data_IF_075895611277
#
_entry.id   IF_075895611277
#
_cell.length_a   1.000
_cell.length_b   1.000
_cell.length_c   1.000
_cell.angle_alpha   90.00
_cell.angle_beta   90.00
_cell.angle_gamma   90.00
#
_symmetry.space_group_name_H-M   'P 1'
#
loop_
_entity.id
_entity.type
_entity.pdbx_description
1 polymer ?
#
# COMPACT_ATOMS: atom_id res chain seq x y z
N UNK A 1 21.72 -14.86 -12.05
CA UNK A 1 20.48 -14.93 -12.02
C UNK A 1 19.38 -15.91 -10.58
N UNK A 2 19.05 -15.07 -9.84
CA UNK A 2 18.77 -15.10 -8.54
C UNK A 2 17.83 -16.62 -8.51
N UNK A 3 18.25 -17.98 -7.91
CA UNK A 3 17.19 -18.79 -7.85
C UNK A 3 15.67 -18.38 -7.30
N UNK A 4 14.92 -18.68 -7.96
CA UNK A 4 13.64 -18.76 -7.24
C UNK A 4 13.42 -19.55 -6.17
N UNK A 5 13.03 -19.15 -5.36
CA UNK A 5 13.13 -19.79 -3.95
C UNK A 5 11.71 -20.51 -3.90
N UNK A 6 11.59 -21.88 -4.29
CA UNK A 6 10.23 -22.36 -4.32
C UNK A 6 9.49 -21.84 -3.00
N UNK A 7 8.34 -20.66 -2.88
CA UNK A 7 7.74 -20.68 -1.40
C UNK A 7 6.69 -21.30 -2.54
N UNK A 8 6.00 -22.16 -1.31
CA UNK A 8 4.45 -22.76 -1.53
C UNK A 8 3.25 -21.83 -1.96
N UNK A 9 3.18 -21.56 -3.23
CA UNK A 9 1.89 -21.04 -3.87
C UNK A 9 1.00 -20.25 -2.90
N UNK A 10 0.49 -21.05 -2.03
CA UNK A 10 -0.41 -21.31 -0.83
C UNK A 10 0.01 -19.93 0.44
N UNK A 11 1.35 -19.87 0.25
CA UNK A 11 1.92 -19.33 1.47
C UNK A 11 2.40 -17.56 0.88
N UNK A 12 2.04 -17.98 -0.41
CA UNK A 12 2.46 -16.52 -0.97
C UNK A 12 0.79 -15.82 -1.11
N UNK A 13 0.32 -16.54 -1.56
CA UNK A 13 -1.52 -16.16 -1.70
C UNK A 13 -1.83 -15.68 0.23
N UNK A 14 -1.35 -16.54 0.97
CA UNK A 14 -1.85 -16.28 2.81
C UNK A 14 -1.44 -14.63 2.54
N UNK A 15 0.21 -14.69 2.24
CA UNK A 15 1.03 -13.33 2.27
C UNK A 15 0.20 -12.09 1.67
N UNK A 16 -0.03 -12.64 0.72
CA UNK A 16 -1.04 -11.06 -0.30
C UNK A 16 -2.08 -10.90 0.11
N UNK A 17 -3.27 -11.82 0.13
CA UNK A 17 -4.64 -11.76 0.53
C UNK A 17 -4.59 -11.66 2.51
N UNK A 18 -3.49 -11.63 3.11
CA UNK A 18 -4.03 -11.79 4.60
C UNK A 18 -3.97 -10.30 5.12
N UNK A 19 -2.89 -9.29 4.75
CA UNK A 19 -3.29 -8.16 4.99
C UNK A 19 -4.65 -7.45 4.47
N UNK A 20 -4.87 -7.53 3.97
CA UNK A 20 -6.24 -7.22 2.74
C UNK A 20 -7.68 -7.42 3.59
N UNK A 21 -7.50 -9.04 3.83
CA UNK A 21 -8.31 -9.78 4.76
C UNK A 21 -8.28 -8.70 6.27
N UNK A 22 -7.56 -9.22 6.70
CA UNK A 22 -7.21 -8.68 8.17
C UNK A 22 -7.47 -7.16 8.50
N UNK A 23 -7.48 -6.02 7.32
CA UNK A 23 -8.01 -4.97 7.45
C UNK A 23 -9.42 -4.61 7.46
N UNK A 24 -9.89 -5.48 6.65
CA UNK A 24 -11.53 -5.60 5.99
C UNK A 24 -12.43 -6.06 6.85
N UNK A 25 -12.01 -7.39 7.97
CA UNK A 25 -12.69 -7.71 9.20
C UNK A 25 -12.13 -6.63 10.47
N UNK A 26 -11.25 -6.19 10.81
CA UNK A 26 -10.89 -4.96 11.52
C UNK A 26 -12.21 -3.87 10.98
N UNK A 27 -12.18 -3.70 9.81
CA UNK A 27 -13.05 -2.45 9.42
C UNK A 27 -13.98 -2.70 9.67
N UNK A 28 -14.73 -3.69 9.12
CA UNK A 28 -16.72 -4.12 9.98
C UNK A 28 -16.67 -3.92 10.93
N UNK A 29 -15.58 -4.35 12.01
CA UNK A 29 -15.91 -4.49 13.59
C UNK A 29 -15.90 -2.76 13.93
N UNK A 30 -15.20 -1.99 13.38
CA UNK A 30 -15.12 -0.73 13.82
C UNK A 30 -15.33 0.63 13.32
N UNK A 31 -15.84 0.37 11.53
CA UNK A 31 -16.63 0.99 10.75
C UNK A 31 -17.04 2.42 10.98
N UNK A 32 -18.25 2.27 12.16
CA UNK A 32 -19.19 3.05 12.54
C UNK A 32 -18.84 3.48 13.67
N UNK A 33 -17.78 3.03 13.86
CA UNK A 33 -17.24 3.89 15.66
C UNK A 33 -16.10 4.89 15.81
N UNK A 34 -16.21 5.97 16.29
CA UNK A 34 -15.35 7.33 16.18
C UNK A 34 -14.43 7.15 17.45
N UNK A 35 -12.79 6.92 17.49
CA UNK A 35 -12.53 6.90 18.56
C UNK A 35 -11.59 8.19 18.96
N UNK A 36 -11.51 8.91 20.07
CA UNK A 36 -11.33 10.35 20.38
C UNK A 36 -9.35 10.06 20.91
N UNK A 37 -8.71 11.04 20.38
CA UNK A 37 -7.44 10.19 20.40
C UNK A 37 -6.84 11.94 20.80
N UNK A 38 -6.30 12.03 22.09
CA UNK A 38 -5.26 13.24 22.28
C UNK A 38 -6.43 14.55 22.23
N UNK A 39 -8.12 14.64 21.86
CA UNK A 39 -9.13 15.89 21.66
C UNK A 39 -9.22 15.63 19.93
N UNK A 40 -8.62 14.53 19.27
CA UNK A 40 -8.78 14.31 17.88
C UNK A 40 -9.64 13.25 17.81
N UNK A 41 -10.85 13.76 16.89
CA UNK A 41 -11.71 12.96 16.47
C UNK A 41 -11.26 11.58 15.36
N UNK A 42 -10.94 10.08 15.72
CA UNK A 42 -10.52 9.52 14.04
C UNK A 42 -11.59 8.93 14.22
N UNK A 43 -12.31 8.20 12.63
CA UNK A 43 -12.68 7.58 12.48
C UNK A 43 -12.04 5.99 12.09
N UNK A 44 -13.23 5.21 12.43
CA UNK A 44 -12.65 3.71 12.69
C UNK A 44 -11.66 3.14 11.11
N UNK A 45 -12.65 3.93 10.00
CA UNK A 45 -11.84 3.91 8.84
C UNK A 45 -9.97 4.40 9.01
N UNK A 46 -9.77 5.13 9.80
CA UNK A 46 -8.09 5.88 9.93
C UNK A 46 -7.65 4.90 11.29
N UNK A 47 -8.21 4.90 12.23
CA UNK A 47 -7.57 3.38 13.07
C UNK A 47 -7.10 2.19 12.52
N UNK A 48 -8.54 1.47 11.52
CA UNK A 48 -8.06 0.37 10.22
C UNK A 48 -7.00 0.40 9.29
N UNK A 49 -6.71 1.71 9.32
CA UNK A 49 -5.91 1.52 8.10
C UNK A 49 -4.45 1.94 8.41
N UNK A 50 -4.16 2.32 9.96
CA UNK A 50 -3.19 2.71 11.26
C UNK A 50 -2.83 1.24 11.15
N UNK A 51 -3.96 0.39 11.75
CA UNK A 51 -3.09 -0.76 11.94
C UNK A 51 -2.75 -1.72 10.73
N UNK A 52 -3.49 -1.92 8.66
CA UNK A 52 -3.33 -2.57 8.25
C UNK A 52 -1.93 -2.00 7.83
N UNK A 53 -1.64 -0.86 7.52
CA UNK A 53 -0.07 -0.29 7.13
C UNK A 53 1.41 -1.49 7.73
N UNK A 54 1.19 -1.33 9.19
CA UNK A 54 2.35 -2.10 9.85
C UNK A 54 1.78 -3.63 9.58
N UNK A 55 0.91 -4.29 9.58
CA UNK A 55 0.19 -5.86 8.76
C UNK A 55 0.45 -6.07 7.51
N UNK A 56 0.33 -5.40 6.73
CA UNK A 56 1.35 -5.18 5.33
C UNK A 56 2.50 -5.06 5.28
N UNK A 57 3.37 -3.96 5.76
CA UNK A 57 4.56 -4.36 6.21
C UNK A 57 5.08 -5.54 6.81
N UNK A 58 4.95 -5.81 7.33
CA UNK A 58 5.22 -7.35 8.13
C UNK A 58 4.97 -8.50 6.75
N UNK A 59 4.15 -8.75 6.82
CA UNK A 59 3.73 -9.76 5.64
C UNK A 59 4.76 -9.75 4.33
N UNK A 60 5.10 -8.07 4.01
CA UNK A 60 5.85 -7.88 3.06
C UNK A 60 7.53 -7.90 3.21
N UNK A 61 7.81 -8.07 4.26
CA UNK A 61 9.25 -8.11 4.75
C UNK A 61 9.03 -9.79 5.11
N UNK A 62 7.94 -10.86 5.40
CA UNK A 62 8.64 -12.19 5.69
C UNK A 62 8.53 -12.68 4.32
N UNK A 63 7.37 -12.12 3.21
CA UNK A 63 7.76 -12.49 2.16
C UNK A 63 8.90 -12.09 1.35
N UNK A 64 9.92 -10.52 1.43
CA UNK A 64 11.11 -10.59 1.38
C UNK A 64 12.13 -11.07 1.87
N UNK A 65 12.15 -11.50 3.12
CA UNK A 65 12.62 -12.60 3.47
C UNK A 65 12.82 -14.44 3.31
N UNK A 66 11.40 -14.65 2.37
CA UNK A 66 11.87 -15.72 2.16
C UNK A 66 11.98 -16.10 0.80
N UNK A 67 11.51 -14.78 -0.17
CA UNK A 67 11.69 -14.71 -1.74
C UNK A 67 12.92 -14.45 -1.87
N UNK A 68 13.88 -13.25 -1.39
CA UNK A 68 15.15 -12.50 -1.75
C UNK A 68 14.62 -11.53 -2.65
N UNK A 69 13.57 -11.34 -2.88
CA UNK A 69 12.74 -10.36 -3.94
C UNK A 69 11.95 -9.60 -3.57
N UNK A 70 11.63 -8.41 -3.57
CA UNK A 70 10.61 -7.83 -3.62
C UNK A 70 10.31 -7.37 -5.49
N UNK A 71 9.13 -7.54 -5.86
CA UNK A 71 8.60 -6.83 -7.30
C UNK A 71 9.08 -5.22 -7.05
N UNK A 72 9.46 -4.73 -8.10
CA UNK A 72 9.24 -2.94 -8.18
C UNK A 72 7.67 -2.65 -8.06
N UNK A 73 6.93 -2.85 -8.43
CA UNK A 73 5.70 -2.77 -7.67
C UNK A 73 5.15 -2.83 -6.74
N UNK A 74 6.01 -3.64 -5.62
CA UNK A 74 5.41 -3.74 -4.17
C UNK A 74 6.36 -3.25 -3.02
N UNK A 75 7.26 -2.48 -3.84
CA UNK A 75 8.33 -1.79 -3.23
C UNK A 75 7.55 -0.25 -3.40
N UNK A 76 6.94 -0.06 -4.66
CA UNK A 76 6.03 0.87 -5.01
C UNK A 76 5.16 1.13 -4.14
N UNK A 77 4.39 0.00 -3.54
CA UNK A 77 3.00 -0.28 -3.20
C UNK A 77 2.90 0.29 -1.79
N UNK A 78 4.77 -0.54 -1.19
CA UNK A 78 4.88 -0.43 0.01
C UNK A 78 5.12 1.16 0.91
N UNK A 79 5.89 1.99 -0.69
CA UNK A 79 6.25 3.49 -0.19
C UNK A 79 5.00 4.21 -0.26
N UNK A 80 4.03 4.23 -1.23
CA UNK A 80 2.81 4.45 -1.11
C UNK A 80 1.89 4.39 -0.20
N UNK A 81 1.48 2.87 0.37
CA UNK A 81 0.60 2.62 1.67
C UNK A 81 1.58 3.72 2.77
N UNK A 82 3.13 3.40 3.28
CA UNK A 82 3.70 4.46 4.41
C UNK A 82 3.22 5.43 4.07
N UNK A 83 3.37 6.22 3.03
CA UNK A 83 3.62 7.77 2.68
C UNK A 83 2.16 8.18 2.87
N UNK A 84 1.11 7.40 2.39
CA UNK A 84 -0.16 7.95 2.25
C UNK A 84 -0.91 7.64 3.60
N UNK A 85 -0.81 6.26 4.46
CA UNK A 85 -1.11 6.05 5.45
C UNK A 85 -0.57 6.95 6.47
N UNK A 86 0.70 7.25 6.42
CA UNK A 86 0.72 8.48 7.81
C UNK A 86 0.43 9.37 7.51
N UNK A 87 0.08 10.29 6.52
CA UNK A 87 -0.32 11.51 6.31
C UNK A 87 -1.60 11.35 6.15
N UNK A 88 -2.41 9.86 6.47
CA UNK A 88 -3.71 10.18 6.98
C UNK A 88 -3.81 10.23 8.22
N UNK A 89 -2.97 9.54 8.61
CA UNK A 89 -2.88 9.49 10.65
C UNK A 89 -2.55 11.21 10.30
N UNK A 90 -1.56 12.05 10.31
CA UNK A 90 -1.26 13.41 10.83
C UNK A 90 -2.54 14.13 9.93
N UNK A 91 -2.94 14.30 8.76
CA UNK A 91 -3.68 15.66 8.47
C UNK A 91 -5.29 14.84 8.93
N UNK A 92 -6.17 13.87 9.22
CA UNK A 92 -7.34 13.71 10.05
C UNK A 92 -8.43 14.25 8.79
N UNK A 93 -8.01 14.99 7.49
CA UNK A 93 -9.14 15.80 6.96
C UNK A 93 -9.51 14.95 5.60
N UNK A 94 -10.99 14.98 5.75
CA UNK A 94 -11.86 14.65 4.58
C UNK A 94 -11.22 14.57 3.23
N UNK A 95 -10.62 15.42 3.15
CA UNK A 95 -10.44 16.27 1.30
C UNK A 95 -9.07 15.48 1.54
N UNK A 96 -7.95 15.38 2.39
CA UNK A 96 -6.75 14.56 2.35
C UNK A 96 -7.18 12.95 1.53
N UNK A 97 -8.52 12.16 2.39
CA UNK A 97 -8.73 10.91 2.12
C UNK A 97 -9.61 10.62 0.57
N UNK A 98 -10.02 11.70 0.07
CA UNK A 98 -10.77 12.04 -1.14
C UNK A 98 -9.64 12.27 -2.21
N UNK A 99 -8.50 13.49 -1.73
CA UNK A 99 -7.75 13.53 -2.95
C UNK A 99 -6.62 12.22 -3.48
N UNK A 100 -6.63 11.43 -2.58
CA UNK A 100 -5.44 10.44 -2.77
C UNK A 100 -5.53 9.63 -3.80
N UNK A 101 -6.75 9.34 -4.37
CA UNK A 101 -6.43 9.16 -6.13
C UNK A 101 -6.35 9.50 -7.14
N UNK A 102 -6.34 11.06 -7.08
CA UNK A 102 -6.03 12.45 -8.30
C UNK A 102 -4.98 12.27 -7.43
N UNK A 103 -3.90 12.14 -6.49
CA UNK A 103 -2.75 12.04 -6.61
C UNK A 103 -1.77 11.36 -7.09
N UNK A 104 -2.38 10.03 -6.64
CA UNK A 104 -1.63 8.90 -7.30
C UNK A 104 -1.69 8.74 -9.22
N UNK A 105 -2.71 9.14 -9.52
CA UNK A 105 -2.86 8.84 -10.57
C UNK A 105 -2.13 9.90 -12.07
N UNK A 106 -2.15 11.49 -11.19
CA UNK A 106 -1.69 12.40 -11.62
C UNK A 106 -0.16 12.07 -11.38
N UNK A 107 0.98 10.89 -10.61
CA UNK A 107 2.13 10.65 -10.67
C UNK A 107 1.98 10.35 -11.94
N UNK A 108 1.28 9.35 -11.81
CA UNK A 108 1.58 8.24 -13.29
C UNK A 108 1.23 8.76 -14.32
N UNK A 109 0.01 9.62 -14.37
CA UNK A 109 0.13 10.48 -15.78
C UNK A 109 1.48 11.87 -16.13
N UNK A 110 2.21 12.08 -15.06
CA UNK A 110 3.11 12.73 -15.00
C UNK A 110 4.06 12.01 -15.57
N UNK A 111 4.67 10.81 -14.79
CA UNK A 111 5.78 9.50 -15.48
C UNK A 111 5.70 9.34 -16.85
N UNK A 112 4.33 9.05 -17.01
CA UNK A 112 3.47 8.91 -19.08
C UNK A 112 3.79 10.02 -19.25
N UNK A 113 3.98 10.98 -19.02
CA UNK A 113 3.87 12.09 -19.91
C UNK A 113 5.35 12.56 -19.95
N UNK A 114 6.57 12.61 -18.79
CA UNK A 114 7.51 12.64 -19.23
C UNK A 114 8.45 11.77 -19.83
N UNK A 115 7.72 10.36 -20.13
CA UNK A 115 8.32 9.02 -20.57
C UNK A 115 8.07 9.46 -21.95
N UNK A 116 6.60 10.07 -22.49
CA UNK A 116 6.42 10.14 -23.71
C UNK A 116 7.17 10.96 -24.25
N UNK A 117 7.65 12.20 -23.64
CA UNK A 117 8.48 13.33 -24.41
C UNK A 117 9.67 12.72 -24.33
N UNK A 118 10.55 11.49 -23.93
CA UNK A 118 11.74 11.12 -23.98
C UNK A 118 11.80 10.36 -24.86
N UNK A 119 10.43 9.53 -25.35
CA UNK A 119 10.27 8.23 -26.14
C UNK A 119 10.52 6.88 -25.00
N UNK A 120 10.62 7.34 -24.22
CA UNK A 120 11.07 5.63 -23.26
C UNK A 120 9.58 5.77 -22.44
N UNK A 121 9.15 4.09 -22.08
CA UNK A 121 8.20 3.84 -21.64
C UNK A 121 8.58 3.20 -19.68
N UNK A 122 9.11 4.57 -19.16
CA UNK A 122 8.89 4.59 -17.85
C UNK A 122 7.83 3.51 -17.14
N UNK A 123 6.79 3.61 -17.73
CA UNK A 123 5.89 3.04 -16.84
C UNK A 123 5.50 1.73 -17.05
N UNK A 124 6.02 0.98 -18.66
CA UNK A 124 6.42 -0.51 -18.79
C UNK A 124 7.36 -1.20 -17.80
N UNK A 125 8.70 0.25 -17.35
CA UNK A 125 9.56 0.25 -16.66
C UNK A 125 9.27 -0.55 -15.02
N UNK A 126 8.21 0.56 -14.41
CA UNK A 126 8.08 0.24 -13.16
C UNK A 126 6.86 -1.24 -13.20
N UNK A 127 5.85 -0.93 -14.26
CA UNK A 127 5.52 -2.27 -14.58
C UNK A 127 5.16 -3.59 -14.55
N UNK A 128 6.74 -3.21 -15.33
CA UNK A 128 7.20 -4.71 -15.43
C UNK A 128 7.66 -5.24 -14.39
N UNK A 129 7.10 -6.66 -14.22
CA UNK A 129 7.43 -8.04 -13.30
C UNK A 129 8.70 -8.47 -14.35
N UNK A 130 9.65 -7.93 -13.86
CA UNK A 130 11.38 -8.55 -14.40
C UNK A 130 11.47 -10.38 -13.40
#
# INVERSE_FOLDING_TARGET
MAEERDINPIFKQVLELGPPLIFFLIYLRIRDDVFVFSGVEYSGFIVATLVFVPILLVAMGILWWRTGRLSRMQVFTAFMVVFFGGLTAWFNDERFFKMKTTIVYAFFAAILSVGLLQGRSYLAYVMSEM
#
